data_IF_990647096155
#
_entry.id   IF_990647096155
#
_cell.length_a   1.000
_cell.length_b   1.000
_cell.length_c   1.000
_cell.angle_alpha   90.00
_cell.angle_beta   90.00
_cell.angle_gamma   90.00
#
_symmetry.space_group_name_H-M   'P 1'
#
loop_
_entity.id
_entity.type
_entity.pdbx_description
1 polymer ?
#
# COMPACT_ATOMS: atom_id res chain seq x y z
N UNK A 1 -19.35 -4.87 43.60
CA UNK A 1 -19.72 -4.20 42.30
C UNK A 1 -18.68 -3.86 41.14
N UNK A 2 -18.27 -4.57 40.37
CA UNK A 2 -19.00 -5.33 39.49
C UNK A 2 -19.92 -4.71 38.21
N UNK A 3 -18.18 -4.00 37.60
CA UNK A 3 -18.30 -3.57 36.08
C UNK A 3 -17.22 -3.50 35.19
N UNK A 4 -16.87 -4.80 34.87
CA UNK A 4 -16.05 -5.58 33.69
C UNK A 4 -17.34 -6.28 32.71
N UNK A 5 -16.78 -5.38 31.40
CA UNK A 5 -17.37 -5.97 30.06
C UNK A 5 -18.53 -4.89 29.49
N UNK A 6 -17.95 -4.02 28.62
CA UNK A 6 -18.13 -4.24 26.92
C UNK A 6 -17.41 -3.47 26.25
N UNK A 7 -15.91 -3.72 26.02
CA UNK A 7 -15.47 -4.09 25.09
C UNK A 7 -15.07 -5.02 24.66
N UNK A 8 -15.86 -5.44 23.35
CA UNK A 8 -15.26 -6.57 22.46
C UNK A 8 -14.17 -6.99 22.18
N UNK A 9 -14.22 -8.00 22.67
CA UNK A 9 -12.95 -8.85 22.27
C UNK A 9 -13.27 -8.99 20.96
N UNK A 10 -11.72 -8.41 20.63
CA UNK A 10 -11.16 -8.94 19.12
C UNK A 10 -9.46 -8.22 19.73
N UNK A 11 -9.02 -9.34 20.13
CA UNK A 11 -7.95 -10.04 20.00
C UNK A 11 -7.27 -10.34 18.69
N UNK A 12 -7.61 -9.47 17.96
CA UNK A 12 -7.62 -9.80 16.07
C UNK A 12 -6.02 -9.23 16.21
N UNK A 13 -4.58 -9.56 16.44
CA UNK A 13 -3.49 -9.22 16.43
C UNK A 13 -3.78 -8.84 14.90
N UNK A 14 -4.16 -7.00 14.65
CA UNK A 14 -3.38 -6.82 13.36
C UNK A 14 -2.41 -5.93 14.22
N UNK A 15 -1.06 -7.00 13.49
CA UNK A 15 0.43 -6.22 13.51
C UNK A 15 0.13 -4.93 12.94
N UNK A 16 0.86 -3.95 12.83
CA UNK A 16 0.73 -2.58 12.43
C UNK A 16 0.75 -2.42 10.80
N UNK A 17 -0.57 -2.44 10.42
CA UNK A 17 -1.07 -2.37 8.76
C UNK A 17 -0.53 -1.93 7.91
N UNK A 18 0.84 -2.19 7.74
CA UNK A 18 2.01 -1.51 6.72
C UNK A 18 1.24 -1.74 5.23
N UNK A 19 0.52 -2.97 4.61
CA UNK A 19 -0.09 -3.18 3.44
C UNK A 19 -1.33 -3.42 3.41
N UNK A 20 -2.07 -2.91 4.04
CA UNK A 20 -3.33 -3.00 4.08
C UNK A 20 -3.97 -1.87 2.69
N UNK A 21 -4.96 -2.52 1.77
CA UNK A 21 -5.67 -1.90 1.32
C UNK A 21 -6.70 -0.55 2.06
N UNK A 22 -7.18 0.62 1.33
CA UNK A 22 -7.72 1.25 2.38
C UNK A 22 -9.35 0.68 2.38
N UNK A 23 -9.90 0.19 1.53
CA UNK A 23 -11.27 -0.98 1.54
C UNK A 23 -10.96 -2.12 2.38
N UNK A 24 -9.91 -2.49 2.35
CA UNK A 24 -10.40 -3.57 3.50
C UNK A 24 -10.28 -2.85 4.69
N UNK A 25 -9.29 -1.47 5.38
CA UNK A 25 -9.32 -1.04 6.56
C UNK A 25 -10.93 -0.23 6.76
N UNK A 26 -11.82 -0.15 5.38
CA UNK A 26 -12.90 0.49 6.20
C UNK A 26 -14.17 -0.52 5.76
N UNK A 27 -14.04 -2.05 5.07
CA UNK A 27 -14.72 -2.31 5.46
C UNK A 27 -15.37 -2.63 4.04
N UNK A 28 -14.92 -2.33 3.09
CA UNK A 28 -15.87 -2.04 1.99
C UNK A 28 -15.18 -3.36 0.62
N UNK A 29 -15.63 -3.18 0.12
CA UNK A 29 -15.85 -4.69 -1.08
C UNK A 29 -14.10 -4.69 -1.61
N UNK A 30 -13.43 -5.62 -1.23
CA UNK A 30 -12.40 -5.85 -2.47
C UNK A 30 -12.52 -6.80 -3.38
N UNK A 31 -11.48 -6.05 -4.23
CA UNK A 31 -11.50 -6.97 -5.56
C UNK A 31 -10.00 -7.03 -5.66
N UNK A 32 -9.30 -7.45 -6.66
CA UNK A 32 -8.31 -7.69 -7.35
C UNK A 32 -7.31 -6.35 -7.06
N UNK A 33 -7.41 -5.22 -7.25
CA UNK A 33 -7.16 -3.77 -7.00
C UNK A 33 -6.79 -4.12 -5.27
N UNK A 34 -7.23 -4.26 -4.30
CA UNK A 34 -6.45 -4.87 -3.44
C UNK A 34 -5.48 -5.21 -2.86
N UNK A 35 -5.40 -6.37 -3.81
CA UNK A 35 -3.91 -6.97 -3.62
C UNK A 35 -3.47 -6.10 -4.81
N UNK A 36 -3.57 -5.26 -5.93
CA UNK A 36 -2.27 -4.16 -6.50
C UNK A 36 -1.84 -3.63 -5.49
N UNK A 37 -3.05 -3.29 -4.27
CA UNK A 37 -2.51 -2.02 -3.64
C UNK A 37 -1.30 -2.61 -2.08
N UNK A 38 -1.79 -3.73 -2.23
CA UNK A 38 -0.76 -4.51 -1.17
C UNK A 38 0.66 -4.76 -1.36
N UNK A 39 0.97 -5.02 -3.17
CA UNK A 39 1.47 -5.19 -3.75
C UNK A 39 2.94 -3.90 -3.93
N UNK A 40 1.84 -3.24 -4.62
CA UNK A 40 2.60 -1.82 -4.42
C UNK A 40 3.27 -0.94 -3.12
N UNK A 41 2.25 -1.33 -1.98
CA UNK A 41 3.25 -0.98 -0.56
C UNK A 41 4.37 -1.87 -0.36
N UNK A 42 4.39 -3.42 -0.75
CA UNK A 42 5.36 -4.25 -0.23
C UNK A 42 6.77 -3.64 -1.40
N UNK A 43 6.67 -3.80 -2.46
CA UNK A 43 7.53 -2.37 -3.81
C UNK A 43 7.87 -1.21 -3.04
N UNK A 44 7.22 -0.89 -2.59
CA UNK A 44 7.43 0.61 -2.03
C UNK A 44 8.80 0.85 -0.34
N UNK A 45 7.99 -0.29 -0.52
CA UNK A 45 8.85 -0.92 1.01
C UNK A 45 10.05 -1.45 0.77
N UNK A 46 10.64 -2.62 -0.01
CA UNK A 46 11.24 -3.34 -0.52
C UNK A 46 12.45 -2.18 -1.30
N UNK A 47 11.80 -1.06 -2.18
CA UNK A 47 12.83 -0.26 -2.62
C UNK A 47 13.15 1.27 -1.48
N UNK A 48 12.21 1.53 -0.66
CA UNK A 48 12.57 2.41 -0.36
C UNK A 48 13.35 2.23 1.28
N UNK A 49 13.15 1.25 1.81
CA UNK A 49 13.79 0.52 2.82
C UNK A 49 13.36 0.57 4.42
N UNK A 50 11.52 1.22 4.06
CA UNK A 50 10.72 1.07 5.14
C UNK A 50 9.00 1.14 4.29
N UNK A 51 7.98 0.92 5.01
CA UNK A 51 6.85 0.57 4.64
C UNK A 51 5.99 2.14 4.22
N UNK A 52 5.24 2.50 2.81
CA UNK A 52 4.39 3.72 2.81
C UNK A 52 4.29 4.98 3.89
N UNK A 53 3.79 4.02 4.97
CA UNK A 53 3.25 4.73 6.34
C UNK A 53 4.04 4.13 7.43
N UNK A 54 4.57 4.73 8.57
CA UNK A 54 5.09 4.16 9.57
C UNK A 54 4.46 5.38 11.00
N UNK A 55 4.12 5.32 11.81
CA UNK A 55 3.23 5.78 12.84
C UNK A 55 3.14 4.94 14.78
N UNK A 56 3.28 5.53 15.26
CA UNK A 56 3.35 4.98 17.06
C UNK A 56 2.30 4.00 17.08
N UNK A 57 1.08 3.87 16.17
CA UNK A 57 -0.01 3.16 17.07
C UNK A 57 -0.48 2.75 15.05
N UNK A 58 -0.83 1.76 15.34
CA UNK A 58 -1.50 0.78 14.52
C UNK A 58 -2.93 1.20 13.57
N UNK A 59 -3.53 2.15 14.55
CA UNK A 59 -4.61 2.74 13.84
C UNK A 59 -4.07 4.27 13.05
N UNK A 60 -3.13 4.88 13.18
CA UNK A 60 -2.50 6.03 12.91
C UNK A 60 -1.76 5.34 11.36
N UNK A 61 -1.46 4.46 11.57
CA UNK A 61 -1.34 3.59 10.18
C UNK A 61 -2.17 3.29 9.29
N UNK A 62 -2.85 2.78 9.59
CA UNK A 62 -4.57 2.51 9.06
C UNK A 62 -5.14 4.13 8.32
N UNK A 63 -5.56 5.00 9.19
CA UNK A 63 -5.43 6.02 9.52
C UNK A 63 -5.11 6.88 7.84
N UNK A 64 -3.34 6.73 7.84
CA UNK A 64 -2.68 7.22 6.78
C UNK A 64 -2.83 6.56 5.25
N UNK A 65 -3.44 4.84 5.60
CA UNK A 65 -3.32 4.16 4.25
C UNK A 65 -4.99 4.81 3.37
N UNK A 66 -5.67 5.61 4.50
CA UNK A 66 -7.00 5.59 3.97
C UNK A 66 -6.93 7.03 3.48
N UNK A 67 -5.84 8.40 4.00
CA UNK A 67 -6.26 9.62 3.41
C UNK A 67 -4.87 10.15 3.37
N UNK A 68 -3.94 9.18 3.54
CA UNK A 68 -2.26 10.13 3.41
C UNK A 68 -2.17 9.52 1.99
N UNK A 69 -1.17 10.65 1.32
CA UNK A 69 -0.22 10.16 0.40
C UNK A 69 1.82 9.95 1.07
N UNK A 70 1.85 8.65 0.34
CA UNK A 70 3.38 8.11 0.55
C UNK A 70 4.41 9.08 0.49
N UNK A 71 5.61 9.02 0.80
CA UNK A 71 6.76 9.86 0.49
C UNK A 71 7.02 9.46 -1.09
N UNK A 72 7.36 10.74 -1.56
CA UNK A 72 7.79 10.41 -3.19
C UNK A 72 8.65 9.24 -3.00
N UNK A 73 8.72 8.16 -3.81
CA UNK A 73 9.93 7.15 -4.01
C UNK A 73 11.56 8.03 -4.03
N UNK A 74 11.45 8.46 -5.32
CA UNK A 74 12.98 8.68 -5.07
C UNK A 74 13.42 9.93 -4.27
N UNK A 75 13.00 10.18 -3.24
CA UNK A 75 13.40 11.33 -2.35
C UNK A 75 14.31 10.11 -1.25
N UNK A 76 13.58 8.61 -1.32
CA UNK A 76 13.97 7.74 -0.35
C UNK A 76 15.12 6.43 -1.42
N UNK A 77 15.01 6.15 -2.44
CA UNK A 77 15.57 5.71 -3.64
C UNK A 77 15.90 6.53 -4.56
N UNK A 78 16.56 7.31 -4.97
CA UNK A 78 16.78 8.31 -5.63
C UNK A 78 17.23 7.91 -7.79
N UNK A 79 17.52 6.59 -7.51
CA UNK A 79 18.25 5.58 -8.50
C UNK A 79 16.86 4.86 -9.10
N UNK A 80 15.96 5.11 -8.31
CA UNK A 80 14.36 4.65 -9.14
C UNK A 80 14.01 5.26 -10.03
N UNK A 81 14.08 4.17 -10.88
CA UNK A 81 13.77 4.38 -12.31
C UNK A 81 12.50 4.71 -12.87
N UNK A 82 12.04 6.19 -13.21
CA UNK A 82 11.04 7.03 -13.37
C UNK A 82 9.69 6.03 -13.46
N UNK A 83 9.37 5.00 -14.61
CA UNK A 83 8.29 4.04 -14.71
C UNK A 83 7.89 3.32 -13.06
N UNK A 84 9.42 3.08 -12.99
CA UNK A 84 8.59 1.84 -11.35
C UNK A 84 8.14 2.80 -10.78
N UNK A 85 8.59 4.14 -10.32
CA UNK A 85 7.64 5.26 -9.41
C UNK A 85 6.25 5.15 -9.86
N UNK A 86 6.34 6.10 -11.10
CA UNK A 86 4.91 6.22 -11.40
C UNK A 86 4.12 4.46 -11.44
N UNK A 87 4.25 3.63 -11.50
CA UNK A 87 4.06 2.01 -11.28
C UNK A 87 3.54 1.99 -9.90
N UNK A 88 4.22 2.31 -9.24
CA UNK A 88 4.35 2.30 -7.54
C UNK A 88 3.16 2.92 -7.02
N UNK A 89 3.28 4.41 -7.72
CA UNK A 89 2.42 5.56 -7.09
C UNK A 89 0.65 5.31 -7.82
N UNK A 90 1.22 4.23 -8.81
CA UNK A 90 -0.41 4.04 -8.98
C UNK A 90 -1.12 2.89 -8.53
N UNK A 91 0.12 2.08 -8.16
CA UNK A 91 -0.57 1.27 -6.78
C UNK A 91 -1.12 1.39 -5.93
N UNK A 92 -0.06 2.38 -5.19
CA UNK A 92 -0.44 3.07 -3.96
C UNK A 92 -2.03 4.54 -3.82
N UNK A 93 -2.55 4.62 -4.92
CA UNK A 93 -3.84 5.25 -5.40
C UNK A 93 -5.07 4.36 -4.01
N UNK A 94 -5.58 5.57 -3.66
CA UNK A 94 -6.58 5.51 -2.41
C UNK A 94 -8.05 4.91 -3.11
N UNK A 95 -8.41 5.79 -4.24
CA UNK A 95 -9.57 4.72 -4.72
C UNK A 95 -8.73 3.56 -5.65
N UNK A 96 -9.82 2.38 -5.65
CA UNK A 96 -9.66 1.14 -6.12
C UNK A 96 -9.68 1.76 -8.07
N UNK A 97 -10.39 2.54 -8.37
CA UNK A 97 -10.51 2.69 -9.83
C UNK A 97 -9.76 3.44 -10.28
N UNK A 98 -8.50 4.06 -9.62
CA UNK A 98 -7.68 5.11 -9.88
C UNK A 98 -6.26 3.94 -10.37
N UNK A 99 -6.16 2.71 -9.54
CA UNK A 99 -4.90 1.51 -9.70
C UNK A 99 -5.23 0.81 -11.43
N UNK A 100 -4.26 0.15 -11.38
CA UNK A 100 -4.19 -0.79 -12.45
C UNK A 100 -5.55 -1.84 -12.91
N UNK A 101 -6.18 -2.16 -13.36
CA UNK A 101 -7.13 -2.76 -13.47
C UNK A 101 -7.31 -4.01 -13.73
N UNK A 102 -5.79 -4.69 -14.21
CA UNK A 102 -5.20 -6.10 -14.13
C UNK A 102 -4.39 -6.50 -13.92
N UNK A 103 -3.76 -7.72 -13.19
CA UNK A 103 -2.37 -8.24 -13.16
C UNK A 103 -1.44 -8.14 -14.60
N UNK A 104 -2.43 -8.28 -15.61
CA UNK A 104 -1.82 -8.17 -16.98
C UNK A 104 -1.31 -6.88 -17.20
N UNK A 105 -1.91 -5.66 -17.02
CA UNK A 105 -1.61 -4.31 -17.31
C UNK A 105 -0.25 -3.99 -16.55
N UNK A 106 -0.35 -4.39 -14.98
CA UNK A 106 0.52 -4.28 -13.87
C UNK A 106 2.12 -5.06 -14.17
N UNK A 107 1.64 -5.91 -14.67
CA UNK A 107 3.13 -6.82 -15.49
C UNK A 107 3.53 -5.70 -16.59
N UNK A 108 2.48 -6.04 -17.50
CA UNK A 108 3.39 -4.87 -18.81
C UNK A 108 4.10 -3.48 -18.08
N UNK A 109 3.67 -2.80 -17.37
CA UNK A 109 4.74 -1.64 -17.37
C UNK A 109 5.70 -2.18 -16.02
N UNK A 110 5.81 -2.93 -15.25
CA UNK A 110 7.43 -3.61 -15.00
C UNK A 110 8.59 -3.97 -16.00
N UNK A 111 7.17 -5.44 -17.04
CA UNK A 111 8.35 -5.17 -18.10
C UNK A 111 8.87 -4.34 -18.82
N UNK A 112 7.94 -3.07 -19.41
CA UNK A 112 8.84 -1.69 -19.87
C UNK A 112 9.74 -1.34 -19.06
N UNK A 113 9.57 -1.02 -18.18
CA UNK A 113 10.41 -0.46 -17.19
C UNK A 113 12.46 -1.51 -17.37
N UNK A 114 12.01 -2.72 -17.57
CA UNK A 114 13.07 -3.53 -17.29
C UNK A 114 13.96 -3.20 -18.67
N UNK A 115 13.22 -3.06 -19.68
CA UNK A 115 13.48 -3.33 -21.43
C UNK A 115 14.26 -2.03 -21.49
N UNK A 116 13.89 -0.83 -20.43
CA UNK A 116 14.51 0.25 -20.71
C UNK A 116 16.18 0.52 -19.45
N UNK A 117 16.02 -0.36 -18.84
CA UNK A 117 17.09 -0.61 -17.86
C UNK A 117 18.51 -1.35 -18.63
N UNK A 118 18.45 -2.02 -19.70
CA UNK A 118 19.51 -3.10 -19.97
C UNK A 118 19.72 -2.56 -21.66
N UNK A 119 19.36 -1.49 -21.50
CA UNK A 119 19.66 -0.77 -23.41
C UNK A 119 20.80 0.61 -22.58
#
# INVERSE_FOLDING_TARGET
AGARSALGQQDEIWGTPYYVSPERLLREPEDIRSDIYSLGATLYHALAGRPPFEAETAEEVAKRHISDRPPPLRSLCPEAQEQTVVTIDKCLSKKADLRWGSYAELISQYADSLRRTTS
#
